data_IF_958622581680
#
_entry.id   IF_958622581680
#
_cell.length_a   1.000
_cell.length_b   1.000
_cell.length_c   1.000
_cell.angle_alpha   90.00
_cell.angle_beta   90.00
_cell.angle_gamma   90.00
#
_symmetry.space_group_name_H-M   'P 1'
#
loop_
_entity.id
_entity.type
_entity.pdbx_description
1 polymer ?
#
# COMPACT_ATOMS: atom_id res chain seq x y z
N UNK A 1 -24.72 12.54 6.21
CA UNK A 1 -23.62 12.73 4.65
C UNK A 1 -22.35 13.03 5.27
N UNK A 2 -21.55 12.86 6.50
CA UNK A 2 -20.30 13.16 6.44
C UNK A 2 -19.29 13.02 5.23
N UNK A 3 -19.02 14.15 4.35
CA UNK A 3 -18.52 14.07 3.30
C UNK A 3 -17.21 13.19 3.76
N UNK A 4 -16.63 12.63 2.78
CA UNK A 4 -15.44 11.78 1.85
C UNK A 4 -14.57 13.06 2.09
N UNK A 5 -14.08 13.36 3.77
CA UNK A 5 -12.72 14.42 3.18
C UNK A 5 -11.52 13.74 2.07
N UNK A 6 -11.17 14.63 1.51
CA UNK A 6 -10.16 14.25 0.53
C UNK A 6 -8.61 14.03 1.47
N UNK A 7 -8.72 13.11 1.58
CA UNK A 7 -7.42 12.93 2.64
C UNK A 7 -5.96 14.04 1.83
N UNK A 8 -5.88 15.05 2.57
CA UNK A 8 -4.68 15.77 2.87
C UNK A 8 -3.34 15.34 3.65
N UNK A 9 -2.30 15.69 2.89
CA UNK A 9 -0.73 15.45 4.06
C UNK A 9 -0.72 16.08 4.63
N UNK A 10 -0.59 16.05 6.32
CA UNK A 10 -0.21 16.53 7.36
C UNK A 10 0.86 16.48 8.05
N UNK A 11 1.92 17.22 7.53
CA UNK A 11 3.01 16.98 8.29
C UNK A 11 2.94 17.41 9.77
N UNK A 12 3.78 16.86 10.31
CA UNK A 12 3.58 16.63 11.74
C UNK A 12 5.22 16.52 12.03
N UNK A 13 6.10 17.27 12.42
CA UNK A 13 7.71 17.69 12.89
C UNK A 13 7.35 18.29 14.01
N UNK A 14 8.31 17.89 15.44
CA UNK A 14 8.48 18.74 16.21
C UNK A 14 9.69 20.10 16.13
N UNK A 15 9.91 20.31 15.12
CA UNK A 15 10.81 21.67 14.19
C UNK A 15 10.37 21.91 13.25
N UNK A 16 10.48 23.71 13.02
CA UNK A 16 10.74 24.26 11.56
C UNK A 16 11.54 24.28 11.16
N UNK A 17 11.44 24.46 9.62
CA UNK A 17 12.03 24.98 8.25
C UNK A 17 13.45 25.66 9.13
N UNK A 18 14.37 25.70 8.87
CA UNK A 18 15.56 26.45 9.50
C UNK A 18 16.76 26.78 8.35
N UNK A 19 17.64 27.79 8.13
CA UNK A 19 18.63 27.78 7.45
C UNK A 19 18.01 28.45 6.17
N UNK A 20 18.71 27.38 5.49
CA UNK A 20 18.20 27.86 3.68
C UNK A 20 16.70 26.85 3.52
N UNK A 21 16.36 26.14 4.14
CA UNK A 21 15.10 25.24 4.25
C UNK A 21 14.07 25.72 3.36
N UNK A 22 13.70 26.86 4.07
CA UNK A 22 12.66 27.88 4.00
C UNK A 22 12.79 28.15 2.49
N UNK A 23 13.83 29.08 1.82
CA UNK A 23 13.85 29.08 0.98
C UNK A 23 13.97 28.09 -0.90
N UNK A 24 14.61 26.83 -0.25
CA UNK A 24 14.48 25.56 -1.22
C UNK A 24 12.87 24.57 -1.10
N UNK A 25 12.06 25.13 -0.31
CA UNK A 25 10.84 24.69 -0.06
C UNK A 25 10.14 25.47 -1.30
N UNK A 26 10.04 26.80 -0.76
CA UNK A 26 9.51 27.73 -1.74
C UNK A 26 10.26 27.86 -3.29
N UNK A 27 11.59 27.61 -3.50
CA UNK A 27 11.41 27.26 -4.88
C UNK A 27 11.71 26.42 -5.67
N UNK A 28 11.19 25.13 -4.88
CA UNK A 28 10.78 24.18 -5.44
C UNK A 28 8.91 23.47 -6.11
N UNK A 29 8.72 24.40 -4.71
CA UNK A 29 7.36 24.14 -4.87
C UNK A 29 6.57 25.59 -6.19
N UNK A 30 7.21 26.11 -6.26
CA UNK A 30 6.87 27.13 -7.12
C UNK A 30 7.56 26.47 -8.30
N UNK A 31 8.76 25.53 -9.04
CA UNK A 31 8.76 24.98 -10.24
C UNK A 31 8.08 24.38 -10.52
N UNK A 32 7.76 23.36 -9.33
CA UNK A 32 6.47 22.40 -9.61
C UNK A 32 5.25 22.91 -10.51
N UNK A 33 4.75 24.25 -10.13
CA UNK A 33 3.52 24.83 -10.04
C UNK A 33 4.23 25.80 -11.58
N UNK A 34 4.95 26.24 -11.34
CA UNK A 34 5.05 26.49 -12.75
C UNK A 34 5.84 25.60 -14.11
N UNK A 35 5.25 24.31 -14.01
CA UNK A 35 5.39 23.10 -14.75
C UNK A 35 6.49 22.53 -14.68
N UNK A 36 7.80 23.12 -14.21
CA UNK A 36 9.14 22.48 -14.10
C UNK A 36 8.81 21.01 -14.20
N UNK A 37 9.56 19.85 -15.05
CA UNK A 37 9.88 18.45 -14.93
C UNK A 37 10.33 17.59 -14.14
N UNK A 38 11.63 18.89 -14.39
CA UNK A 38 12.82 18.25 -13.60
C UNK A 38 13.15 19.58 -12.60
N UNK A 39 13.95 19.01 -11.05
CA UNK A 39 14.20 20.05 -10.18
C UNK A 39 15.45 19.51 -9.28
N UNK A 40 16.59 19.57 -9.24
CA UNK A 40 17.76 19.06 -8.37
C UNK A 40 17.57 19.94 -6.82
N UNK A 41 17.36 19.80 -6.13
CA UNK A 41 17.90 19.55 -4.21
C UNK A 41 19.03 19.21 -4.23
N UNK A 42 20.09 20.24 -4.18
CA UNK A 42 21.65 19.77 -3.79
C UNK A 42 21.66 20.03 -2.26
N UNK A 43 21.96 19.61 -1.47
CA UNK A 43 22.51 19.77 0.17
C UNK A 43 23.71 18.60 0.47
N UNK A 44 24.52 18.93 1.32
CA UNK A 44 25.41 18.06 2.09
C UNK A 44 24.64 17.02 2.76
N UNK A 45 24.72 15.85 3.56
CA UNK A 45 24.45 15.01 4.51
C UNK A 45 24.20 15.57 5.80
N UNK A 46 23.12 15.02 6.11
CA UNK A 46 22.19 15.91 7.48
C UNK A 46 22.01 16.85 7.12
N UNK A 47 21.67 17.33 6.12
CA UNK A 47 21.15 18.86 5.95
C UNK A 47 19.83 19.17 5.61
N UNK A 48 19.09 17.94 6.25
CA UNK A 48 17.63 17.60 6.12
C UNK A 48 16.60 17.48 5.07
N UNK A 49 17.20 17.22 3.63
CA UNK A 49 17.08 16.92 2.61
C UNK A 49 15.45 16.67 2.65
N UNK A 50 15.24 15.24 3.19
CA UNK A 50 14.12 14.85 3.47
C UNK A 50 13.11 15.24 4.27
N UNK A 51 13.49 16.20 4.77
CA UNK A 51 12.50 17.30 5.43
C UNK A 51 11.94 18.37 4.54
N UNK A 52 12.77 18.31 3.78
CA UNK A 52 12.72 20.04 3.39
C UNK A 52 11.43 19.47 1.76
N UNK A 53 11.55 17.92 1.61
CA UNK A 53 10.71 16.96 0.63
C UNK A 53 9.93 16.82 0.71
N UNK A 54 9.83 16.44 2.36
CA UNK A 54 8.32 16.28 3.11
C UNK A 54 7.38 17.54 3.16
N UNK A 55 7.77 18.73 3.53
CA UNK A 55 7.59 20.23 2.97
C UNK A 55 6.89 20.64 2.05
N UNK A 56 7.59 19.85 0.81
CA UNK A 56 7.32 20.03 -0.24
C UNK A 56 6.36 19.22 -0.82
N UNK A 57 6.49 18.09 -0.51
CA UNK A 57 5.19 17.00 -0.60
C UNK A 57 3.69 17.53 0.03
N UNK A 58 3.78 18.17 1.60
CA UNK A 58 2.82 18.95 2.40
C UNK A 58 1.72 20.08 1.11
N UNK A 59 2.87 21.00 0.79
CA UNK A 59 2.33 22.03 -0.09
C UNK A 59 2.12 21.92 -1.32
N UNK A 60 2.19 20.63 -2.38
CA UNK A 60 2.07 19.67 -3.40
C UNK A 60 0.62 19.43 -3.31
N UNK A 61 0.43 18.47 -2.54
CA UNK A 61 -1.00 17.60 -2.19
C UNK A 61 -1.00 16.68 -3.14
N UNK A 62 0.24 16.14 -3.52
CA UNK A 62 0.62 14.93 -5.02
C UNK A 62 0.42 13.29 -4.12
N UNK A 63 0.00 12.67 -5.03
CA UNK A 63 0.45 11.51 -4.77
C UNK A 63 2.40 11.21 -5.35
N UNK A 64 2.94 10.48 -4.20
CA UNK A 64 4.31 10.82 -4.39
C UNK A 64 5.07 9.61 -4.10
N UNK A 65 6.03 9.00 -5.71
CA UNK A 65 6.65 8.35 -5.29
C UNK A 65 8.53 8.46 -5.22
N UNK A 66 8.59 7.88 -3.98
CA UNK A 66 10.24 8.36 -3.72
C UNK A 66 11.05 6.68 -4.03
N UNK A 67 12.12 7.12 -5.33
CA UNK A 67 12.61 5.52 -5.45
C UNK A 67 14.17 5.81 -4.71
N UNK A 68 14.62 5.18 -4.19
CA UNK A 68 16.08 5.00 -3.07
C UNK A 68 16.68 3.69 -4.33
N UNK A 69 18.40 4.12 -4.50
CA UNK A 69 19.04 3.32 -5.17
C UNK A 69 19.45 2.03 -4.53
N UNK A 70 18.97 1.23 -3.28
CA UNK A 70 18.78 -0.04 -2.71
C UNK A 70 17.49 0.24 -1.49
N UNK A 71 17.38 -1.21 -0.86
CA UNK A 71 16.49 -1.83 0.35
C UNK A 71 16.45 -0.85 1.39
N UNK A 72 18.26 -0.56 1.69
CA UNK A 72 18.46 -0.14 3.29
C UNK A 72 17.65 1.38 3.38
N UNK A 73 18.00 1.70 1.99
CA UNK A 73 17.63 3.35 2.36
C UNK A 73 16.16 3.51 2.03
N UNK A 74 15.48 2.77 1.20
CA UNK A 74 14.69 2.47 1.31
C UNK A 74 13.16 2.59 2.77
N UNK A 75 14.18 1.60 3.28
CA UNK A 75 13.68 1.57 4.97
C UNK A 75 13.76 2.72 5.48
N UNK A 76 15.00 3.18 5.35
CA UNK A 76 15.33 4.74 6.00
C UNK A 76 14.24 5.95 5.56
N UNK A 77 14.47 5.73 4.43
CA UNK A 77 13.22 6.95 4.54
C UNK A 77 11.59 6.77 4.30
N UNK A 78 11.40 5.12 4.49
CA UNK A 78 10.09 4.76 5.03
C UNK A 78 9.68 5.17 6.27
N UNK A 79 11.21 4.55 7.32
CA UNK A 79 10.86 5.36 8.75
C UNK A 79 10.44 6.70 8.99
N UNK A 80 11.33 7.77 8.29
CA UNK A 80 11.94 9.20 8.12
C UNK A 80 10.22 10.00 8.03
N UNK A 81 9.61 9.32 6.71
CA UNK A 81 8.45 9.97 6.25
C UNK A 81 7.42 9.23 7.15
N UNK A 82 7.53 8.16 7.48
CA UNK A 82 6.38 7.86 8.75
C UNK A 82 5.92 8.53 9.75
N UNK A 83 7.11 8.71 10.25
CA UNK A 83 6.94 9.74 11.19
C UNK A 83 7.05 11.29 10.76
N UNK A 84 6.81 11.32 9.91
CA UNK A 84 6.70 13.10 9.14
C UNK A 84 5.27 12.69 9.01
N UNK A 85 4.77 11.92 8.73
CA UNK A 85 3.67 11.53 8.18
C UNK A 85 2.33 10.66 8.35
N UNK A 86 2.08 10.71 10.26
CA UNK A 86 1.72 9.12 10.81
C UNK A 86 0.36 9.03 10.68
N UNK A 87 -0.49 10.15 10.02
CA UNK A 87 -2.26 9.74 10.13
C UNK A 87 -2.30 9.28 7.66
N UNK A 88 -0.75 9.77 7.13
CA UNK A 88 -1.44 9.56 5.56
C UNK A 88 -0.47 8.00 5.72
N UNK A 89 -0.89 8.00 3.81
CA UNK A 89 -0.32 6.38 3.41
C UNK A 89 1.23 6.83 3.78
N UNK A 90 1.78 6.10 3.71
CA UNK A 90 3.35 5.90 3.91
C UNK A 90 3.62 4.53 3.91
N UNK A 91 4.41 4.40 2.11
CA UNK A 91 3.84 2.91 1.76
C UNK A 91 5.10 2.34 1.18
N UNK A 92 6.34 0.78 2.03
CA UNK A 92 6.96 0.74 1.38
C UNK A 92 7.04 -0.56 0.03
N UNK A 93 8.04 -0.05 -0.70
CA UNK A 93 7.28 -1.03 -2.09
C UNK A 93 8.91 -1.67 -2.44
N UNK A 94 9.61 -2.31 -2.19
CA UNK A 94 10.72 -3.39 -2.66
C UNK A 94 10.72 -4.26 -3.43
N UNK A 95 11.48 -5.48 -3.58
CA UNK A 95 11.67 -6.49 -4.24
C UNK A 95 11.19 -7.47 -2.46
N UNK A 96 10.86 -8.64 -2.95
CA UNK A 96 10.24 -9.57 -2.35
C UNK A 96 10.65 -10.69 -1.96
N UNK A 97 12.10 -10.97 -2.50
CA UNK A 97 12.85 -11.81 -2.87
C UNK A 97 13.85 -10.98 -1.91
N UNK A 98 14.51 -11.68 -0.39
CA UNK A 98 15.28 -11.59 0.66
C UNK A 98 16.49 -12.55 0.42
N UNK A 99 16.86 -13.52 -0.45
CA UNK A 99 17.70 -14.16 -0.45
C UNK A 99 17.53 -14.64 -2.16
N UNK A 100 18.48 -14.48 -2.43
CA UNK A 100 18.98 -14.91 -3.79
C UNK A 100 20.18 -15.91 -3.97
N UNK A 101 19.97 -17.32 -3.93
CA UNK A 101 21.80 -18.13 -3.75
C UNK A 101 21.30 -18.23 -5.97
N UNK A 102 22.64 -18.08 -6.35
CA UNK A 102 22.86 -18.23 -7.84
C UNK A 102 23.13 -19.86 -7.91
N UNK A 103 22.55 -20.34 -8.65
CA UNK A 103 23.12 -21.75 -8.99
C UNK A 103 24.61 -21.59 -9.29
N UNK A 104 25.05 -22.88 -8.51
CA UNK A 104 26.34 -22.96 -8.17
C UNK A 104 27.06 -24.39 -8.67
N UNK A 105 27.92 -24.92 -9.13
CA UNK A 105 28.68 -26.16 -9.21
C UNK A 105 30.08 -26.07 -8.26
N UNK A 106 30.03 -27.04 -7.44
CA UNK A 106 31.24 -27.09 -6.58
C UNK A 106 32.07 -27.96 -6.91
N UNK A 107 33.59 -27.76 -8.18
CA UNK A 107 33.91 -29.66 -8.63
C UNK A 107 34.31 -30.11 -7.85
N UNK A 108 34.92 -29.62 -6.41
CA UNK A 108 35.78 -30.20 -5.20
C UNK A 108 34.94 -31.77 -4.56
N UNK A 109 33.97 -31.12 -5.02
CA UNK A 109 32.79 -32.47 -3.81
C UNK A 109 31.32 -32.81 -4.67
N UNK A 110 31.71 -32.38 -6.03
CA UNK A 110 31.08 -32.87 -7.52
C UNK A 110 29.37 -32.70 -6.32
N UNK A 111 29.57 -31.45 -5.93
CA UNK A 111 28.33 -30.96 -5.53
C UNK A 111 27.07 -29.29 -6.03
N UNK A 112 26.06 -29.92 -6.51
CA UNK A 112 25.17 -28.92 -7.68
C UNK A 112 24.14 -27.97 -6.20
N UNK A 113 24.73 -26.97 -6.57
CA UNK A 113 23.90 -26.24 -5.66
C UNK A 113 22.74 -25.50 -6.32
N UNK A 114 21.52 -25.83 -5.88
CA UNK A 114 20.79 -25.16 -6.78
C UNK A 114 20.02 -23.94 -6.58
N UNK A 115 19.48 -22.92 -7.47
CA UNK A 115 19.08 -21.70 -7.66
C UNK A 115 17.91 -21.46 -6.20
N UNK A 116 18.15 -21.29 -5.23
CA UNK A 116 17.10 -21.03 -4.19
C UNK A 116 16.86 -19.27 -3.69
N UNK A 117 15.14 -18.84 -4.14
CA UNK A 117 15.10 -18.01 -3.40
C UNK A 117 13.57 -18.03 -2.63
N UNK A 118 13.92 -17.70 -1.45
CA UNK A 118 12.65 -17.11 -0.26
C UNK A 118 11.56 -16.05 -1.06
N UNK A 119 10.70 -15.73 -0.93
CA UNK A 119 9.50 -14.97 -0.87
C UNK A 119 9.26 -14.49 0.58
N UNK A 120 9.47 -13.12 0.99
CA UNK A 120 9.27 -12.73 1.83
C UNK A 120 7.74 -12.36 2.27
N UNK A 121 6.74 -12.75 2.95
CA UNK A 121 5.00 -12.82 3.08
C UNK A 121 5.49 -11.39 3.48
N UNK A 122 6.04 -11.18 4.43
CA UNK A 122 5.93 -9.52 4.97
C UNK A 122 5.77 -8.38 3.96
N UNK A 123 6.83 -8.09 3.17
CA UNK A 123 7.40 -7.48 2.10
C UNK A 123 6.12 -7.80 0.97
N UNK A 124 5.39 -9.19 0.68
CA UNK A 124 4.54 -8.85 0.02
C UNK A 124 3.22 -8.52 0.14
N UNK A 125 2.74 -8.00 1.59
CA UNK A 125 1.66 -7.59 2.13
C UNK A 125 1.97 -6.20 2.10
N UNK A 126 3.33 -5.66 2.10
CA UNK A 126 3.41 -3.79 2.05
C UNK A 126 3.40 -3.67 0.36
N UNK A 127 3.89 -4.43 -0.40
CA UNK A 127 3.45 -4.57 -1.75
C UNK A 127 2.03 -4.36 -2.21
N UNK A 128 1.32 -4.98 -1.42
CA UNK A 128 -0.08 -4.88 -1.74
C UNK A 128 -1.14 -4.17 -1.54
N UNK A 129 -0.60 -3.77 -0.16
CA UNK A 129 -0.63 -2.48 0.55
C UNK A 129 -0.77 -0.86 -0.08
N UNK A 130 0.68 -1.29 -0.33
CA UNK A 130 1.00 -0.02 -1.40
C UNK A 130 0.25 0.26 -3.01
N UNK A 131 -0.11 -0.93 -3.57
CA UNK A 131 -0.68 -0.58 -4.82
C UNK A 131 -2.09 -0.50 -4.48
N UNK A 132 -2.91 -0.54 -3.17
CA UNK A 132 -4.05 -0.60 -2.71
C UNK A 132 -4.25 0.55 -2.61
N UNK A 133 -3.23 1.35 -1.54
CA UNK A 133 -2.84 2.91 -0.99
C UNK A 133 -3.42 3.79 -2.38
N UNK A 134 -2.72 3.21 -3.02
CA UNK A 134 -2.29 4.23 -4.45
C UNK A 134 -3.67 4.12 -5.43
N UNK A 135 -4.47 3.61 -4.90
CA UNK A 135 -5.91 2.92 -5.72
C UNK A 135 -6.66 3.64 -5.39
N UNK A 136 -6.68 3.80 -3.80
CA UNK A 136 -7.47 4.25 -2.90
C UNK A 136 -7.61 6.01 -2.48
N UNK A 137 -6.35 6.38 -2.47
CA UNK A 137 -5.93 7.39 -1.72
C UNK A 137 -5.31 8.49 -2.62
N UNK A 138 -5.59 9.41 -1.87
CA UNK A 138 -4.43 10.99 -2.89
C UNK A 138 -3.11 11.25 -1.98
N UNK A 139 -3.61 10.86 -0.82
CA UNK A 139 -2.33 11.22 0.36
C UNK A 139 -1.17 9.75 0.51
N UNK A 140 -0.92 9.84 -0.83
CA UNK A 140 -0.24 8.25 -0.75
C UNK A 140 0.94 8.86 -0.91
N UNK A 141 2.37 8.20 0.10
CA UNK A 141 4.00 8.40 -0.64
C UNK A 141 4.18 7.17 -0.39
N UNK A 142 4.75 6.70 -1.52
CA UNK A 142 5.18 5.38 -1.92
C UNK A 142 7.19 5.23 -1.96
N UNK A 143 7.57 4.73 -0.72
CA UNK A 143 9.17 4.81 -0.90
C UNK A 143 9.64 3.09 -1.66
N UNK A 144 10.00 3.51 -2.47
CA UNK A 144 10.50 2.34 -3.51
C UNK A 144 11.96 1.99 -3.42
N UNK A 145 12.43 0.97 -3.94
CA UNK A 145 13.91 0.80 -4.53
C UNK A 145 13.58 0.42 -6.34
N UNK A 146 14.50 0.05 -7.01
CA UNK A 146 14.27 -0.18 -8.43
C UNK A 146 13.80 -0.82 -8.88
N UNK A 147 12.89 -1.87 -8.02
CA UNK A 147 11.97 -2.64 -7.98
C UNK A 147 10.50 -2.59 -8.62
N UNK A 148 10.03 -1.10 -8.28
CA UNK A 148 8.93 -0.97 -8.69
C UNK A 148 8.99 -0.90 -10.52
N UNK A 149 10.11 -0.37 -10.94
CA UNK A 149 10.14 -0.34 -12.34
C UNK A 149 9.61 -1.48 -12.73
N UNK A 150 10.09 -3.01 -12.25
CA UNK A 150 9.87 -4.19 -12.73
C UNK A 150 8.77 -5.62 -12.26
N UNK A 151 7.64 -5.81 -12.84
CA UNK A 151 6.88 -7.05 -12.70
C UNK A 151 5.59 -6.71 -11.87
N UNK A 152 5.22 -5.26 -12.04
CA UNK A 152 3.80 -4.89 -11.86
C UNK A 152 2.72 -5.36 -12.40
N UNK A 153 2.44 -6.15 -13.72
CA UNK A 153 1.50 -6.53 -14.19
C UNK A 153 1.08 -5.38 -14.64
N UNK A 154 -0.56 -5.27 -15.44
CA UNK A 154 -1.29 -4.56 -15.83
C UNK A 154 -2.26 -3.83 -14.70
N UNK A 155 -2.05 -2.43 -14.99
CA UNK A 155 -3.13 -1.94 -13.82
C UNK A 155 -4.80 -2.01 -13.71
N UNK A 156 -4.78 -2.26 -15.17
CA UNK A 156 -6.30 -2.89 -15.24
C UNK A 156 -6.67 -3.91 -14.92
N UNK A 157 -6.02 -4.76 -14.97
CA UNK A 157 -5.69 -6.63 -14.08
C UNK A 157 -6.43 -5.76 -12.38
N UNK A 158 -5.29 -5.24 -12.00
CA UNK A 158 -4.97 -5.12 -10.42
C UNK A 158 -6.38 -4.25 -10.02
N UNK A 159 -7.27 -3.81 -10.65
CA UNK A 159 -8.46 -2.61 -10.17
C UNK A 159 -9.39 -4.08 -10.64
N UNK A 160 -9.20 -4.88 -11.56
CA UNK A 160 -10.40 -5.81 -12.08
C UNK A 160 -10.53 -7.24 -10.93
N UNK A 161 -9.40 -7.37 -9.97
CA UNK A 161 -9.00 -8.00 -9.17
C UNK A 161 -9.01 -7.15 -7.79
N UNK A 162 -9.95 -6.10 -7.42
CA UNK A 162 -10.31 -5.58 -6.62
C UNK A 162 -11.89 -5.76 -6.05
N UNK A 163 -12.12 -5.63 -4.92
CA UNK A 163 -13.23 -5.55 -4.21
C UNK A 163 -14.03 -4.32 -3.65
N UNK A 164 -14.89 -3.52 -3.78
CA UNK A 164 -14.91 -2.29 -2.79
C UNK A 164 -16.35 -2.28 -2.20
N UNK A 165 -16.27 -2.29 -0.67
CA UNK A 165 -17.14 -2.79 -0.07
C UNK A 165 -17.52 -1.23 1.07
N UNK A 166 -18.38 -0.75 1.39
CA UNK A 166 -18.50 0.24 1.97
C UNK A 166 -19.51 0.17 3.41
N UNK A 167 -20.03 0.79 4.26
CA UNK A 167 -21.48 0.79 5.15
C UNK A 167 -22.55 1.35 4.32
N UNK A 168 -23.29 0.57 4.02
CA UNK A 168 -24.64 1.57 3.23
C UNK A 168 -24.87 0.92 1.87
N UNK A 169 -23.41 0.11 0.99
CA UNK A 169 -23.53 0.14 0.15
C UNK A 169 -24.43 -1.63 -0.01
N UNK A 170 -25.33 -1.14 -1.07
CA UNK A 170 -25.88 -2.46 -1.50
C UNK A 170 -25.57 -3.34 -2.51
N UNK A 171 -24.90 -4.89 -2.00
CA UNK A 171 -24.19 -5.95 -2.80
C UNK A 171 -24.93 -6.74 -2.73
N UNK A 172 -25.02 -8.04 -3.53
CA UNK A 172 -25.20 -9.49 -3.43
C UNK A 172 -24.78 -10.09 -2.22
N UNK A 173 -25.09 -10.79 -1.90
CA UNK A 173 -24.06 -11.40 -1.24
C UNK A 173 -23.32 -12.27 -2.16
N UNK A 174 -23.78 -13.05 -3.06
CA UNK A 174 -23.27 -14.14 -3.38
C UNK A 174 -22.48 -13.92 -5.02
N UNK A 175 -22.82 -12.49 -5.49
CA UNK A 175 -21.60 -11.35 -6.29
C UNK A 175 -20.21 -11.40 -5.41
N UNK A 176 -20.44 -11.00 -4.07
CA UNK A 176 -19.25 -10.67 -3.65
C UNK A 176 -18.44 -12.02 -3.14
N UNK A 177 -19.33 -13.26 -2.73
CA UNK A 177 -18.27 -14.48 -2.22
C UNK A 177 -18.09 -15.03 -4.35
N UNK A 178 -18.74 -14.50 -5.16
CA UNK A 178 -18.16 -15.11 -6.24
C UNK A 178 -16.80 -14.54 -6.86
N UNK A 179 -16.83 -12.71 -6.60
CA UNK A 179 -15.57 -11.76 -6.81
C UNK A 179 -14.54 -12.27 -5.94
N UNK A 180 -14.75 -12.74 -4.68
CA UNK A 180 -13.86 -12.78 -3.75
C UNK A 180 -13.06 -14.20 -4.26
N UNK A 181 -13.55 -15.27 -4.71
CA UNK A 181 -13.19 -16.37 -5.38
C UNK A 181 -12.36 -16.01 -6.87
N UNK A 182 -12.85 -15.50 -7.50
CA UNK A 182 -12.29 -14.84 -8.36
C UNK A 182 -11.00 -14.21 -8.18
N UNK A 183 -10.31 -13.54 -7.02
CA UNK A 183 -9.66 -12.98 -6.55
C UNK A 183 -8.66 -13.70 -6.03
N UNK A 184 -8.92 -15.28 -6.44
CA UNK A 184 -7.77 -15.94 -5.53
C UNK A 184 -8.65 -16.36 -4.41
N UNK A 185 -9.57 -15.83 -3.16
CA UNK A 185 -9.49 -15.84 -1.99
C UNK A 185 -10.06 -17.32 -1.73
N UNK A 186 -9.77 -17.93 -0.60
CA UNK A 186 -10.09 -19.62 -0.29
C UNK A 186 -10.63 -19.54 0.81
N UNK A 187 -12.11 -20.10 0.81
CA UNK A 187 -12.87 -20.58 1.99
C UNK A 187 -12.64 -21.09 2.96
N UNK A 188 -12.52 -20.70 4.34
CA UNK A 188 -11.30 -21.72 5.67
C UNK A 188 -12.54 -20.95 6.78
N UNK A 189 -12.90 -21.84 7.18
CA UNK A 189 -13.81 -21.95 8.58
C UNK A 189 -13.53 -21.97 9.40
N UNK A 190 -12.44 -22.77 8.97
CA UNK A 190 -11.22 -23.48 10.38
C UNK A 190 -9.56 -22.55 11.30
N UNK A 191 -8.91 -22.35 9.97
CA UNK A 191 -7.96 -21.70 9.92
C UNK A 191 -8.17 -20.00 9.03
N UNK A 192 -8.30 -18.87 9.55
CA UNK A 192 -8.91 -17.85 9.14
C UNK A 192 -7.71 -16.84 9.05
N UNK A 193 -6.97 -16.54 8.16
CA UNK A 193 -6.00 -16.30 7.56
C UNK A 193 -5.59 -15.44 6.48
N UNK A 194 -5.16 -14.35 6.04
CA UNK A 194 -4.74 -13.22 4.74
C UNK A 194 -5.03 -14.25 3.64
N UNK A 195 -5.79 -13.53 2.92
CA UNK A 195 -6.51 -14.20 1.55
C UNK A 195 -7.61 -15.74 2.12
N UNK A 196 -8.24 -15.37 3.17
CA UNK A 196 -9.13 -16.33 3.31
C UNK A 196 -10.36 -15.54 3.36
N UNK A 197 -11.32 -16.45 3.36
CA UNK A 197 -13.07 -15.76 3.46
C UNK A 197 -13.21 -16.89 4.41
N UNK A 198 -14.66 -16.29 5.00
CA UNK A 198 -15.43 -17.46 5.95
C UNK A 198 -17.59 -17.20 6.05
N UNK A 199 -18.44 -18.23 5.59
CA UNK A 199 -19.51 -17.49 5.53
C UNK A 199 -19.99 -18.13 6.97
N UNK A 200 -20.68 -17.36 7.23
CA UNK A 200 -22.03 -17.53 8.58
C UNK A 200 -23.41 -17.16 8.38
N UNK A 201 -24.59 -17.80 7.24
CA UNK A 201 -25.40 -16.91 7.03
C UNK A 201 -25.58 -15.44 6.49
N UNK A 202 -25.74 -14.76 6.88
CA UNK A 202 -25.60 -13.31 5.84
C UNK A 202 -24.27 -12.66 6.35
N UNK A 203 -23.44 -13.17 7.44
CA UNK A 203 -22.10 -12.36 7.63
C UNK A 203 -20.92 -13.38 6.69
N UNK A 204 -20.63 -12.43 5.81
CA UNK A 204 -18.87 -12.99 5.16
C UNK A 204 -18.05 -12.13 6.16
N UNK A 205 -17.45 -12.74 6.55
CA UNK A 205 -16.10 -12.60 7.07
C UNK A 205 -14.87 -12.81 6.26
N UNK A 206 -14.19 -11.09 6.00
CA UNK A 206 -12.89 -11.87 5.25
C UNK A 206 -11.58 -10.90 5.88
N UNK A 207 -10.43 -12.04 5.34
CA UNK A 207 -9.15 -11.73 5.73
C UNK A 207 -8.69 -10.76 4.51
N UNK A 208 -8.23 -9.42 4.18
CA UNK A 208 -7.46 -9.25 2.98
C UNK A 208 -6.11 -9.42 3.65
N UNK A 209 -5.58 -9.60 1.97
CA UNK A 209 -4.47 -9.97 2.09
C UNK A 209 -3.40 -8.81 1.62
N UNK A 210 -4.20 -7.69 2.09
CA UNK A 210 -3.40 -6.30 2.47
C UNK A 210 -3.03 -5.92 3.90
N UNK A 211 -3.78 -6.76 4.70
CA UNK A 211 -3.99 -6.15 5.95
C UNK A 211 -2.80 -6.21 6.84
N UNK A 212 -3.14 -5.70 8.17
CA UNK A 212 -2.00 -5.83 8.96
C UNK A 212 -2.20 -6.59 10.31
N UNK A 213 -3.44 -6.95 10.33
CA UNK A 213 -4.27 -8.16 11.18
C UNK A 213 -5.73 -7.70 11.16
N UNK A 214 -6.54 -6.95 10.89
CA UNK A 214 -7.54 -6.49 10.65
C UNK A 214 -8.39 -7.81 9.42
N UNK A 215 -9.53 -8.09 10.20
CA UNK A 215 -10.36 -9.09 9.44
C UNK A 215 -11.60 -7.83 9.08
N UNK A 216 -12.38 -8.08 7.88
CA UNK A 216 -13.51 -6.83 7.81
C UNK A 216 -14.79 -7.95 7.56
N UNK A 217 -15.44 -7.80 8.21
CA UNK A 217 -16.88 -8.03 8.85
C UNK A 217 -18.06 -7.77 8.32
N UNK A 218 -18.47 -7.90 7.00
CA UNK A 218 -19.55 -7.93 6.44
C UNK A 218 -20.82 -8.44 6.41
N UNK A 219 -21.90 -7.37 6.69
CA UNK A 219 -23.39 -8.13 6.85
C UNK A 219 -24.25 -7.61 5.77
N UNK A 220 -24.33 -8.72 5.02
CA UNK A 220 -24.98 -8.61 3.85
C UNK A 220 -26.77 -9.27 3.86
N UNK A 221 -27.69 -8.35 3.99
CA UNK A 221 -28.45 -8.56 3.91
C UNK A 221 -29.20 -9.61 2.23
N UNK A 222 -29.91 -10.51 2.60
CA UNK A 222 -30.56 -10.75 1.12
C UNK A 222 -32.10 -10.45 1.12
N UNK A 223 -32.44 -10.11 0.18
CA UNK A 223 -33.73 -9.28 0.47
C UNK A 223 -35.21 -10.59 0.91
N UNK A 224 -34.56 -11.52 0.52
CA UNK A 224 -35.96 -12.98 1.12
C UNK A 224 -35.48 -12.29 2.69
N UNK A 225 -34.96 -11.96 3.56
CA UNK A 225 -34.57 -12.46 4.97
C UNK A 225 -35.80 -11.38 5.33
N UNK A 226 -36.28 -10.03 4.38
CA UNK A 226 -37.44 -9.04 5.04
C UNK A 226 -38.86 -9.82 4.79
N UNK A 227 -38.61 -10.73 4.19
CA UNK A 227 -40.14 -11.27 3.82
C UNK A 227 -40.78 -12.30 4.89
N UNK A 228 -39.82 -13.06 5.88
CA UNK A 228 -39.92 -13.80 6.41
C UNK A 228 -40.32 -13.29 7.91
N UNK A 229 -39.80 -12.11 8.00
CA UNK A 229 -40.26 -11.38 9.07
C UNK A 229 -41.56 -10.51 9.70
N UNK A 230 -42.52 -10.55 8.39
CA UNK A 230 -43.84 -10.68 8.22
C UNK A 230 -44.92 -11.61 8.13
N UNK A 231 -44.16 -13.00 8.31
CA UNK A 231 -45.01 -13.74 8.71
C UNK A 231 -45.33 -14.23 10.30
N UNK A 232 -45.51 -13.90 10.66
CA UNK A 232 -45.74 -14.21 12.32
C UNK A 232 -47.05 -14.16 12.82
N UNK A 233 -48.38 -15.03 12.16
CA UNK A 233 -49.61 -14.86 12.86
C UNK A 233 -49.37 -15.28 14.64
#
# INVERSE_FOLDING_TARGET
MEGFTMNEFKLKAPYEPTGDQPQAIAELVKGFKEGNQCQTLLGVTGSGKTFTMANVIQQLQKPTLVIAHNKTLAAQLYGEFKEMFPDNAVEYFVSYYDYYQPEAYVPSSDTYIAKDSSINDEIDKLRLSATAAMSERKDVVVISSVSCIYGLGSPQEFFDMMISLRPGMEKDRDEVLKKLIDMQYTRNEMDFKRGTFRVRGDVVEIYPSASSGDAVSCLLYTSDAADDLTRVD
#
